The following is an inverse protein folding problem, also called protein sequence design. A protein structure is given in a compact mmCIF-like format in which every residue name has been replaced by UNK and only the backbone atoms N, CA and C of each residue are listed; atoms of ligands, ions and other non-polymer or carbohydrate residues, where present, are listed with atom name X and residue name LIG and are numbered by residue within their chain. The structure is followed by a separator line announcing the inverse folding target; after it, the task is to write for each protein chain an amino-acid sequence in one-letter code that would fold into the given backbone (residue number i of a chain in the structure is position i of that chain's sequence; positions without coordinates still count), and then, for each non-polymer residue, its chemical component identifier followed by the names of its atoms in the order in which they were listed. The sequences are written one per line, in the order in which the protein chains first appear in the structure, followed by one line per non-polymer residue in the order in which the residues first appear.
data_IF_930698634250
#
_entry.id   IF_930698634250
#
_cell.length_a   1.000
_cell.length_b   1.000
_cell.length_c   1.000
_cell.angle_alpha   90.00
_cell.angle_beta   90.00
_cell.angle_gamma   90.00
#
_symmetry.space_group_name_H-M   'P 1'
#
loop_
_entity.id
_entity.type
_entity.pdbx_description
1 polymer ?
#
# COMPACT_ATOMS: atom_id res chain seq x y z
N UNK A 1 -1.63 41.12 12.29
CA UNK A 1 -0.41 40.58 13.84
C UNK A 1 -1.29 41.28 15.27
N UNK A 2 -1.77 40.00 15.83
CA UNK A 2 -2.24 40.30 17.24
C UNK A 2 -1.15 41.36 17.97
N UNK A 3 -2.16 42.06 19.24
CA UNK A 3 -1.41 42.55 20.21
C UNK A 3 -2.00 42.37 21.57
N UNK A 4 -1.10 42.71 22.83
CA UNK A 4 -1.70 42.00 23.80
C UNK A 4 -1.69 43.21 24.51
N UNK A 5 -2.72 43.61 25.83
CA UNK A 5 -3.57 44.73 26.07
C UNK A 5 -2.67 44.80 27.55
N UNK A 6 -2.44 43.62 28.02
CA UNK A 6 -1.92 43.19 29.33
C UNK A 6 -0.78 42.56 29.08
N UNK A 7 0.61 43.33 29.13
CA UNK A 7 1.97 42.47 29.23
C UNK A 7 2.37 41.27 28.89
N UNK A 8 1.70 40.55 27.26
CA UNK A 8 1.86 39.64 26.78
C UNK A 8 2.12 38.72 27.81
N UNK A 9 1.54 38.11 28.58
CA UNK A 9 1.58 36.87 29.62
C UNK A 9 -0.18 37.26 30.35
N UNK A 10 -1.24 37.14 29.30
CA UNK A 10 -2.12 36.39 29.66
C UNK A 10 -2.54 35.05 30.29
N UNK A 11 -2.95 34.68 31.37
CA UNK A 11 -3.50 33.51 31.28
C UNK A 11 -4.40 32.61 30.51
N UNK A 12 -4.26 31.67 29.69
CA UNK A 12 -5.52 30.94 28.82
C UNK A 12 -5.37 29.29 29.36
N UNK A 13 -6.81 29.53 29.65
CA UNK A 13 -7.83 28.78 30.25
C UNK A 13 -8.71 28.26 29.21
N UNK A 14 -9.56 27.34 29.51
CA UNK A 14 -10.72 26.90 28.70
C UNK A 14 -11.90 27.84 28.45
N UNK A 15 -11.91 28.84 29.74
CA UNK A 15 -13.40 29.31 29.78
C UNK A 15 -12.59 31.10 29.07
N UNK A 16 -11.59 31.41 29.03
CA UNK A 16 -10.65 32.75 28.73
C UNK A 16 -10.46 32.65 27.62
N UNK A 17 -9.90 31.81 26.56
CA UNK A 17 -8.95 31.58 25.71
C UNK A 17 -9.28 32.30 24.37
N UNK A 18 -10.33 32.98 24.67
CA UNK A 18 -10.65 34.33 23.37
C UNK A 18 -10.39 35.12 24.43
N UNK A 19 -9.90 35.82 25.18
CA UNK A 19 -10.20 37.10 25.76
C UNK A 19 -8.47 37.89 25.55
N UNK A 20 -7.60 36.77 24.18
CA UNK A 20 -6.07 37.37 23.91
C UNK A 20 -5.39 36.59 22.81
N UNK A 21 -6.16 37.18 21.62
CA UNK A 21 -5.99 36.32 20.88
C UNK A 21 -4.02 36.21 20.68
N UNK A 22 -3.19 37.29 20.93
CA UNK A 22 -1.95 37.25 21.11
C UNK A 22 -1.20 35.92 21.87
N UNK A 23 -1.70 36.45 23.24
CA UNK A 23 -0.94 34.88 23.86
C UNK A 23 -1.99 33.97 24.00
N UNK A 24 -2.68 33.40 23.26
CA UNK A 24 -3.44 32.48 22.98
C UNK A 24 -2.52 31.49 21.85
N UNK A 25 -2.03 32.31 20.94
CA UNK A 25 -1.62 32.08 19.69
C UNK A 25 -0.02 31.68 20.73
N UNK A 26 0.64 32.73 20.71
CA UNK A 26 1.85 32.17 21.13
C UNK A 26 2.39 31.19 22.52
N UNK A 27 1.01 30.83 23.28
CA UNK A 27 0.58 29.06 23.62
C UNK A 27 0.51 28.66 23.27
N UNK A 28 -0.30 28.48 21.77
CA UNK A 28 -0.42 27.14 20.70
C UNK A 28 1.01 26.88 20.40
N UNK A 29 1.55 27.75 19.63
CA UNK A 29 2.79 28.12 19.00
C UNK A 29 3.96 27.27 20.09
N UNK A 30 3.61 27.32 21.62
CA UNK A 30 5.19 27.34 23.09
C UNK A 30 4.28 25.50 22.76
N UNK A 31 3.57 25.28 22.42
CA UNK A 31 2.91 23.57 22.57
C UNK A 31 3.27 22.77 21.43
N UNK A 32 3.98 23.24 20.39
CA UNK A 32 4.54 22.78 19.21
C UNK A 32 3.08 23.07 17.80
N UNK A 33 2.22 23.81 17.94
CA UNK A 33 1.17 23.88 17.02
C UNK A 33 2.20 24.56 15.77
N UNK A 34 1.89 23.86 14.56
CA UNK A 34 2.31 24.48 13.19
C UNK A 34 1.43 25.67 13.00
N UNK A 35 2.21 27.02 12.75
CA UNK A 35 1.49 28.36 12.32
C UNK A 35 1.25 27.86 10.48
N UNK A 36 1.70 27.30 9.99
CA UNK A 36 1.46 27.05 8.97
C UNK A 36 0.49 25.52 8.45
N UNK A 37 0.35 24.60 9.27
CA UNK A 37 -0.93 23.59 9.65
C UNK A 37 -2.43 24.38 9.01
N UNK A 38 -2.77 24.80 7.88
CA UNK A 38 -3.88 24.90 7.62
C UNK A 38 -4.82 23.89 7.31
N UNK A 39 -5.49 23.65 8.36
CA UNK A 39 -6.73 22.83 8.38
C UNK A 39 -7.76 22.62 6.86
N UNK A 40 -7.36 22.14 5.97
CA UNK A 40 -8.14 21.81 4.63
C UNK A 40 -9.72 21.35 5.49
N UNK A 41 -10.11 22.48 5.73
CA UNK A 41 -11.79 21.90 6.50
C UNK A 41 -12.80 23.18 6.86
N UNK A 42 -12.35 24.15 7.05
CA UNK A 42 -12.68 25.51 6.99
C UNK A 42 -13.01 27.01 6.06
N UNK A 43 -12.68 26.08 4.99
CA UNK A 43 -12.89 27.21 3.67
C UNK A 43 -14.50 27.14 3.63
N UNK A 44 -14.84 28.82 3.21
CA UNK A 44 -16.17 29.14 2.74
C UNK A 44 -16.77 28.69 1.86
N UNK A 45 -17.96 28.28 1.70
CA UNK A 45 -18.73 28.07 0.78
C UNK A 45 -18.49 28.44 -0.65
N UNK A 46 -18.33 29.16 -0.79
CA UNK A 46 -17.95 30.32 -1.87
C UNK A 46 -16.77 29.81 -2.47
N UNK A 47 -15.78 29.78 -1.60
CA UNK A 47 -14.27 28.83 -2.08
C UNK A 47 -14.42 27.46 -2.58
N UNK A 48 -15.14 26.73 -1.99
CA UNK A 48 -15.24 25.48 -2.59
C UNK A 48 -15.78 25.56 -3.61
N UNK A 49 -16.87 25.90 -3.56
CA UNK A 49 -17.56 26.25 -5.19
C UNK A 49 -16.98 26.22 -6.13
N UNK A 50 -16.08 27.87 -5.92
CA UNK A 50 -15.10 28.14 -7.12
C UNK A 50 -14.44 27.16 -7.49
N UNK A 51 -13.23 26.31 -6.66
CA UNK A 51 -12.42 25.49 -7.06
C UNK A 51 -13.26 24.56 -7.67
N UNK A 52 -14.47 23.93 -7.64
CA UNK A 52 -15.43 23.02 -8.39
C UNK A 52 -15.51 23.53 -9.54
N UNK A 53 -15.80 25.07 -9.85
CA UNK A 53 -16.03 25.47 -10.98
C UNK A 53 -14.94 25.32 -11.79
N UNK A 54 -13.72 25.85 -11.48
CA UNK A 54 -12.52 26.10 -12.02
C UNK A 54 -11.83 24.51 -12.61
N UNK A 55 -11.95 23.34 -11.86
CA UNK A 55 -11.56 22.16 -12.06
C UNK A 55 -12.57 21.59 -13.42
N UNK A 56 -13.75 21.89 -13.03
CA UNK A 56 -14.95 21.10 -14.03
C UNK A 56 -14.40 22.53 -15.60
N UNK A 57 -14.31 23.43 -15.31
CA UNK A 57 -13.91 24.24 -16.66
C UNK A 57 -12.58 23.97 -17.48
N UNK A 58 -11.54 23.04 -16.42
CA UNK A 58 -10.46 22.76 -17.01
C UNK A 58 -10.23 21.19 -17.72
N UNK A 59 -11.51 20.35 -16.91
CA UNK A 59 -12.05 19.14 -17.63
C UNK A 59 -12.44 19.51 -18.75
N UNK A 60 -13.80 20.53 -19.55
CA UNK A 60 -13.67 20.93 -20.95
C UNK A 60 -13.61 21.59 -21.85
N UNK A 61 -12.07 22.13 -21.37
CA UNK A 61 -11.07 22.43 -21.95
C UNK A 61 -10.26 21.05 -22.66
N UNK A 62 -9.86 20.14 -21.74
CA UNK A 62 -9.26 18.96 -22.69
C UNK A 62 -9.76 18.31 -23.32
N UNK A 63 -11.42 18.38 -23.52
CA UNK A 63 -11.87 17.24 -24.17
C UNK A 63 -11.76 17.95 -26.00
N UNK A 64 -11.76 19.37 -25.96
CA UNK A 64 -12.11 20.20 -27.00
C UNK A 64 -10.42 19.93 -27.97
N UNK A 65 -9.27 19.55 -28.09
CA UNK A 65 -7.89 19.66 -28.80
C UNK A 65 -7.51 18.11 -29.15
N UNK A 66 -8.52 17.15 -29.35
CA UNK A 66 -8.46 15.95 -30.04
C UNK A 66 -8.94 15.80 -30.77
N UNK A 67 -9.36 16.58 -32.02
CA UNK A 67 -9.54 16.12 -33.13
C UNK A 67 -9.19 16.85 -34.19
N UNK A 68 -8.24 16.25 -35.09
CA UNK A 68 -7.80 16.63 -36.24
C UNK A 68 -7.28 15.78 -37.45
N UNK A 69 -7.87 15.11 -38.30
CA UNK A 69 -7.84 14.56 -39.73
C UNK A 69 -7.31 13.12 -39.86
N UNK A 70 -7.37 12.58 -41.06
CA UNK A 70 -7.51 13.15 -41.90
C UNK A 70 -8.45 12.31 -42.80
N UNK A 71 -9.17 13.10 -44.26
CA UNK A 71 -9.95 12.88 -45.22
C UNK A 71 -10.36 11.40 -45.81
N UNK A 72 -10.89 11.19 -46.12
CA UNK A 72 -11.13 10.22 -47.18
C UNK A 72 -12.80 10.20 -47.65
N UNK A 73 -12.72 10.14 -49.19
CA UNK A 73 -13.60 10.41 -50.37
C UNK A 73 -14.77 9.33 -50.25
N UNK A 74 -15.98 10.14 -50.92
CA UNK A 74 -17.02 9.14 -51.93
C UNK A 74 -18.19 8.17 -51.77
N UNK A 75 -19.27 8.30 -51.96
CA UNK A 75 -20.69 8.63 -52.83
C UNK A 75 -21.91 8.08 -52.66
N UNK A 76 -23.30 8.46 -52.59
CA UNK A 76 -24.37 8.33 -52.19
C UNK A 76 -25.54 7.19 -52.77
N UNK A 77 -26.41 7.17 -51.82
CA UNK A 77 -27.43 6.39 -52.51
C UNK A 77 -28.74 7.53 -51.56
N UNK A 78 -29.92 8.00 -52.12
CA UNK A 78 -30.93 8.19 -51.53
C UNK A 78 -31.78 7.04 -51.21
N UNK A 79 -33.00 6.88 -50.50
CA UNK A 79 -34.60 7.13 -50.59
C UNK A 79 -34.64 6.93 -49.61
N UNK A 80 -36.54 7.99 -49.59
CA UNK A 80 -37.08 7.17 -48.44
C UNK A 80 -37.95 8.37 -47.50
N UNK A 81 -39.12 9.08 -47.85
CA UNK A 81 -39.44 10.06 -47.08
C UNK A 81 -40.46 9.64 -46.18
N UNK A 82 -41.17 10.77 -45.90
CA UNK A 82 -43.02 10.87 -44.73
C UNK A 82 -42.77 10.34 -43.48
N UNK A 83 -42.97 11.52 -42.64
CA UNK A 83 -43.80 12.35 -42.56
C UNK A 83 -44.15 13.29 -41.89
N UNK A 84 -44.50 14.29 -41.93
CA UNK A 84 -44.87 15.47 -40.93
C UNK A 84 -46.16 15.29 -39.92
N UNK A 85 -45.98 15.74 -38.56
CA UNK A 85 -47.23 16.08 -37.29
C UNK A 85 -46.55 16.63 -36.37
N UNK A 86 -46.87 17.90 -36.35
CA UNK A 86 -46.73 19.50 -35.53
C UNK A 86 -47.74 18.70 -34.58
N UNK A 87 -47.86 18.86 -33.27
CA UNK A 87 -48.73 20.53 -32.59
C UNK A 87 -48.71 20.22 -31.08
N UNK A 88 -48.27 21.07 -30.27
CA UNK A 88 -48.93 21.74 -29.02
C UNK A 88 -49.17 21.05 -27.82
N UNK A 89 -48.32 21.58 -26.39
CA UNK A 89 -49.06 21.79 -25.05
C UNK A 89 -48.09 21.94 -24.50
N UNK A 90 -47.97 23.55 -24.02
CA UNK A 90 -47.64 24.23 -22.51
C UNK A 90 -47.78 23.97 -21.42
N UNK A 91 -47.42 24.18 -20.31
CA UNK A 91 -47.80 24.28 -18.84
C UNK A 91 -46.48 23.38 -17.92
N UNK A 92 -46.14 24.13 -17.31
CA UNK A 92 -45.39 25.53 -16.69
C UNK A 92 -46.13 25.50 -15.24
N UNK A 93 -45.32 25.46 -14.12
CA UNK A 93 -45.49 25.70 -13.03
C UNK A 93 -44.05 25.70 -12.05
N UNK A 94 -43.78 27.02 -12.19
CA UNK A 94 -43.00 27.29 -10.50
C UNK A 94 -43.89 28.29 -9.82
N UNK A 95 -43.18 28.05 -8.50
CA UNK A 95 -43.95 28.66 -7.49
C UNK A 95 -43.07 28.05 -6.06
N UNK A 96 -41.82 28.41 -5.49
CA UNK A 96 -41.52 29.22 -4.74
C UNK A 96 -41.93 29.29 -3.32
N UNK A 97 -41.21 29.37 -2.44
CA UNK A 97 -41.12 29.98 -0.78
C UNK A 97 -41.96 29.50 0.20
N UNK A 98 -41.36 28.91 1.37
CA UNK A 98 -41.28 29.09 2.36
C UNK A 98 -40.16 28.95 3.34
N UNK A 99 -39.57 29.74 4.07
CA UNK A 99 -38.77 29.88 5.15
C UNK A 99 -39.62 29.45 6.55
N UNK A 100 -38.90 28.83 7.20
CA UNK A 100 -38.91 28.61 8.68
C UNK A 100 -37.38 28.30 9.24
N UNK A 101 -37.27 29.03 10.32
CA UNK A 101 -35.79 28.74 10.81
C UNK A 101 -36.20 28.74 12.42
N UNK A 102 -35.79 27.20 12.80
CA UNK A 102 -35.69 27.15 14.40
C UNK A 102 -34.72 26.59 14.62
N UNK A 103 -34.03 26.88 15.69
CA UNK A 103 -32.54 27.07 16.49
C UNK A 103 -32.74 25.98 17.41
N UNK A 104 -32.04 25.08 17.34
CA UNK A 104 -31.54 24.07 18.70
C UNK A 104 -30.09 23.05 18.99
N UNK A 105 -29.27 23.61 19.49
CA UNK A 105 -28.79 23.02 20.64
C UNK A 105 -27.73 21.56 20.40
N UNK A 106 -26.35 22.40 20.10
CA UNK A 106 -25.32 20.97 20.01
C UNK A 106 -25.47 20.48 21.62
N UNK A 107 -25.07 19.20 21.75
CA UNK A 107 -24.56 18.40 22.50
C UNK A 107 -24.22 17.14 21.92
N UNK A 108 -23.14 16.08 22.03
CA UNK A 108 -22.78 14.78 21.62
C UNK A 108 -22.25 14.92 20.41
N UNK A 109 -21.31 15.11 20.07
CA UNK A 109 -19.40 14.75 19.28
C UNK A 109 -18.11 14.74 20.11
N UNK A 110 -17.75 14.33 21.02
CA UNK A 110 -16.48 15.16 21.67
C UNK A 110 -16.42 13.41 21.56
N UNK A 111 -16.01 12.54 20.72
CA UNK A 111 -15.17 11.07 20.42
C UNK A 111 -13.51 10.73 19.46
N UNK A 112 -14.07 11.86 18.17
CA UNK A 112 -13.28 11.70 17.07
C UNK A 112 -12.10 12.24 17.26
N UNK A 113 -11.45 12.65 18.08
CA UNK A 113 -10.22 13.35 18.40
C UNK A 113 -8.97 13.08 18.69
N UNK A 114 -8.98 11.88 18.56
CA UNK A 114 -7.82 10.87 19.28
C UNK A 114 -7.71 10.04 18.39
N UNK A 115 -6.52 10.16 17.48
CA UNK A 115 -5.39 9.25 16.57
C UNK A 115 -4.05 10.01 15.65
N UNK A 116 -2.94 9.49 16.02
CA UNK A 116 -2.02 10.65 15.95
C UNK A 116 -1.48 9.91 14.40
N UNK A 117 -0.79 11.09 14.02
CA UNK A 117 -0.31 11.49 12.45
C UNK A 117 0.63 9.76 11.99
N UNK A 118 0.01 9.13 10.86
CA UNK A 118 0.84 8.20 10.23
C UNK A 118 2.64 8.27 10.35
N UNK A 119 2.79 9.39 10.84
CA UNK A 119 4.19 9.40 10.50
C UNK A 119 5.05 9.50 12.30
N UNK A 120 3.94 9.53 13.48
CA UNK A 120 4.37 9.53 14.80
C UNK A 120 4.24 7.91 15.52
N UNK A 121 4.62 6.89 15.01
CA UNK A 121 4.69 5.69 15.68
C UNK A 121 5.98 5.23 16.61
N UNK A 122 6.01 5.18 18.16
CA UNK A 122 7.15 4.96 18.64
C UNK A 122 7.30 3.02 18.59
N UNK A 123 8.03 2.78 18.15
CA UNK A 123 8.69 1.39 17.86
C UNK A 123 9.10 1.19 19.77
N UNK A 124 8.62 0.72 20.69
CA UNK A 124 8.75 -0.20 21.62
C UNK A 124 8.21 -1.72 21.27
N UNK A 125 9.31 -2.41 21.59
CA UNK A 125 8.92 -3.99 21.47
C UNK A 125 8.47 -4.81 22.54
N UNK A 126 8.08 -3.92 23.86
CA UNK A 126 7.08 -4.86 24.87
C UNK A 126 5.38 -4.60 24.84
N UNK A 127 4.78 -4.30 23.94
CA UNK A 127 3.18 -4.27 23.89
C UNK A 127 2.74 -5.27 23.09
N UNK A 128 3.26 -6.06 22.69
CA UNK A 128 2.73 -6.87 21.45
C UNK A 128 2.63 -8.57 22.23
N UNK A 129 2.68 -8.56 23.25
CA UNK A 129 2.74 -9.60 23.94
C UNK A 129 1.53 -9.77 25.76
N UNK A 130 0.83 -8.65 25.62
CA UNK A 130 -0.12 -8.70 26.34
C UNK A 130 -1.79 -9.11 26.02
N UNK A 131 -2.13 -9.09 24.41
CA UNK A 131 -3.81 -8.89 24.10
C UNK A 131 -4.02 -10.54 23.40
N UNK A 132 -2.58 -11.32 24.08
CA UNK A 132 -3.42 -12.86 23.68
C UNK A 132 -3.29 -13.32 25.00
N UNK A 133 -3.62 -12.82 26.14
CA UNK A 133 -3.89 -13.60 27.64
C UNK A 133 -5.11 -13.47 28.28
N UNK A 134 -6.12 -13.29 27.93
CA UNK A 134 -7.02 -13.25 28.52
C UNK A 134 -8.77 -13.87 27.85
N UNK A 135 -8.91 -14.75 28.79
CA UNK A 135 -10.67 -15.42 28.64
C UNK A 135 -10.21 -17.40 27.83
N UNK A 136 -9.94 -17.58 29.25
CA UNK A 136 -10.35 -19.06 29.41
C UNK A 136 -10.30 -19.62 30.80
N UNK A 137 -11.40 -19.43 31.49
CA UNK A 137 -11.91 -19.76 32.70
C UNK A 137 -13.30 -20.63 32.75
N UNK A 138 -13.32 -21.30 32.89
CA UNK A 138 -14.96 -22.50 33.08
C UNK A 138 -14.90 -23.81 31.98
N UNK A 139 -14.87 -24.77 32.76
CA UNK A 139 -15.65 -25.85 32.16
C UNK A 139 -14.91 -27.21 31.78
N UNK A 140 -14.56 -27.67 33.34
CA UNK A 140 -14.48 -29.29 33.16
C UNK A 140 -15.09 -30.33 33.04
N UNK A 141 -14.34 -32.09 32.49
CA UNK A 141 -15.41 -32.50 32.26
C UNK A 141 -14.95 -34.04 31.63
N UNK A 142 -14.05 -35.08 32.27
CA UNK A 142 -13.96 -36.31 32.34
C UNK A 142 -14.11 -36.85 31.41
N UNK A 143 -13.19 -37.97 31.28
CA UNK A 143 -13.36 -39.41 30.44
C UNK A 143 -12.08 -39.74 29.20
N UNK A 144 -11.40 -40.76 29.47
CA UNK A 144 -10.66 -42.12 29.93
C UNK A 144 -10.33 -43.10 28.64
N UNK A 145 -9.81 -43.85 28.31
CA UNK A 145 -9.90 -45.05 27.72
C UNK A 145 -8.87 -44.71 26.46
N UNK A 146 -7.08 -45.27 26.89
CA UNK A 146 -6.89 -46.70 26.57
C UNK A 146 -6.91 -47.21 24.89
N UNK A 147 -5.06 -47.56 24.78
CA UNK A 147 -4.93 -48.52 23.79
C UNK A 147 -4.77 -48.85 22.66
N UNK A 148 -3.50 -48.79 22.30
CA UNK A 148 -2.61 -49.44 21.05
C UNK A 148 -2.88 -49.44 19.67
N UNK A 149 -1.87 -49.29 19.76
CA UNK A 149 -1.36 -50.25 18.05
C UNK A 149 -1.60 -50.72 16.72
N UNK A 150 -1.68 -50.13 15.44
CA UNK A 150 -0.30 -50.95 14.86
C UNK A 150 0.06 -50.61 13.44
N UNK A 151 1.34 -50.69 13.41
CA UNK A 151 1.97 -50.21 11.87
C UNK A 151 1.55 -51.06 10.62
N UNK A 152 1.61 -50.48 9.67
CA UNK A 152 2.05 -51.12 8.32
C UNK A 152 2.53 -50.20 7.22
N UNK A 153 2.93 -49.29 6.94
CA UNK A 153 3.71 -49.89 5.27
C UNK A 153 3.47 -50.51 4.46
N UNK A 154 2.99 -50.52 3.24
CA UNK A 154 4.02 -49.63 2.12
C UNK A 154 3.40 -49.50 0.85
N UNK A 155 3.59 -48.70 -0.03
CA UNK A 155 4.47 -48.84 -1.86
C UNK A 155 4.37 -47.33 -1.97
N UNK A 156 5.28 -46.88 -2.43
CA UNK A 156 5.70 -46.01 -3.88
C UNK A 156 4.79 -46.39 -4.68
N UNK A 157 4.23 -45.62 -5.75
CA UNK A 157 4.39 -45.75 -7.25
C UNK A 157 4.25 -44.28 -7.88
N UNK A 158 5.53 -43.97 -8.70
CA UNK A 158 5.99 -42.76 -9.67
C UNK A 158 4.88 -43.25 -10.91
N UNK A 159 4.47 -42.17 -11.68
CA UNK A 159 4.82 -42.22 -13.21
C UNK A 159 4.43 -40.89 -13.37
N UNK A 160 5.52 -39.53 -13.87
CA UNK A 160 4.55 -38.90 -15.23
C UNK A 160 3.77 -37.63 -15.44
N UNK A 161 3.75 -36.67 -15.54
CA UNK A 161 4.27 -34.97 -16.36
C UNK A 161 3.25 -35.71 -17.47
N UNK A 162 2.73 -34.40 -17.64
CA UNK A 162 2.13 -33.43 -19.12
C UNK A 162 1.45 -32.73 -18.32
N UNK A 163 1.60 -31.54 -18.78
CA UNK A 163 1.25 -30.30 -18.83
C UNK A 163 0.75 -29.82 -20.16
N UNK A 164 -0.43 -29.12 -20.78
CA UNK A 164 -0.70 -28.27 -22.01
C UNK A 164 -0.27 -26.49 -21.89
N UNK A 165 -0.20 -26.51 -22.67
CA UNK A 165 0.33 -24.39 -23.19
C UNK A 165 -0.92 -24.31 -23.24
N UNK A 166 -1.52 -23.21 -23.15
CA UNK A 166 -2.77 -22.32 -24.02
C UNK A 166 -2.54 -21.25 -23.52
N UNK A 167 -2.83 -20.44 -25.20
CA UNK A 167 -2.63 -19.09 -25.85
C UNK A 167 -3.41 -17.88 -25.46
N UNK A 168 -3.12 -17.05 -25.63
CA UNK A 168 -3.22 -15.57 -25.06
C UNK A 168 -4.61 -14.99 -25.51
N UNK A 169 -5.55 -14.24 -24.54
CA UNK A 169 -6.35 -13.15 -25.35
C UNK A 169 -5.79 -11.84 -24.32
N UNK A 170 -6.09 -11.10 -25.16
CA UNK A 170 -5.32 -9.80 -24.74
C UNK A 170 -6.11 -8.81 -24.36
N UNK A 171 -6.39 -8.12 -23.44
CA UNK A 171 -6.72 -6.98 -22.93
C UNK A 171 -5.77 -5.70 -22.11
N UNK A 172 -5.79 -4.72 -22.80
CA UNK A 172 -6.07 -3.50 -22.29
C UNK A 172 -4.81 -2.98 -21.59
N UNK A 173 -3.58 -2.42 -21.96
CA UNK A 173 -3.06 -0.87 -21.88
C UNK A 173 -2.73 -0.09 -20.84
N UNK A 174 -2.00 -0.90 -20.15
CA UNK A 174 -1.64 -0.29 -18.77
C UNK A 174 -0.54 -0.59 -18.40
N UNK A 175 0.04 -2.13 -18.79
CA UNK A 175 1.41 -2.80 -18.60
C UNK A 175 2.68 -1.90 -19.59
N UNK A 176 2.32 -1.35 -20.44
CA UNK A 176 3.48 -1.10 -21.75
C UNK A 176 4.02 -0.10 -20.93
N UNK A 177 3.88 1.07 -19.79
CA UNK A 177 4.58 2.36 -19.54
C UNK A 177 5.58 1.83 -18.78
N UNK A 178 5.34 0.88 -17.83
CA UNK A 178 6.46 0.25 -17.03
C UNK A 178 7.65 -0.79 -17.36
N UNK A 179 7.23 -1.27 -18.76
CA UNK A 179 7.73 -1.93 -19.46
C UNK A 179 8.75 -1.50 -20.08
N UNK A 180 8.30 -0.13 -20.95
CA UNK A 180 8.75 0.62 -21.27
C UNK A 180 10.13 1.92 -20.66
N UNK A 181 10.17 1.98 -19.05
CA UNK A 181 10.95 2.37 -18.78
C UNK A 181 11.77 1.06 -18.00
N UNK A 182 11.41 0.31 -17.17
CA UNK A 182 12.39 -1.40 -17.85
C UNK A 182 13.46 -1.22 -18.94
N UNK A 183 12.89 -0.98 -20.07
CA UNK A 183 13.54 -1.05 -21.30
C UNK A 183 14.51 0.33 -21.88
N UNK A 184 14.18 1.21 -21.04
CA UNK A 184 15.31 2.61 -20.97
C UNK A 184 16.72 2.02 -19.75
N UNK A 185 16.15 1.70 -18.77
CA UNK A 185 17.37 1.34 -18.09
C UNK A 185 18.12 0.19 -18.57
N UNK A 186 17.08 -0.72 -19.25
CA UNK A 186 18.09 -2.09 -19.63
C UNK A 186 19.49 -1.87 -20.95
N UNK A 187 18.01 -0.35 -21.58
CA UNK A 187 18.98 0.31 -22.66
C UNK A 187 19.86 1.11 -22.16
N UNK A 188 20.49 1.74 -20.91
CA UNK A 188 21.60 1.93 -20.25
C UNK A 188 22.63 0.69 -20.11
N UNK A 189 22.32 -0.75 -19.96
CA UNK A 189 23.80 -1.40 -20.15
C UNK A 189 24.33 -1.10 -20.98
N UNK A 190 24.30 -0.72 -22.09
CA UNK A 190 25.69 -0.32 -22.68
C UNK A 190 26.40 0.36 -22.71
N UNK A 191 26.28 1.76 -21.81
CA UNK A 191 27.50 2.47 -21.33
C UNK A 191 27.75 2.13 -20.00
N UNK A 192 28.98 1.17 -20.52
CA UNK A 192 29.83 1.23 -19.46
C UNK A 192 29.87 2.17 -17.94
N UNK A 193 29.81 1.42 -16.70
CA UNK A 193 30.05 2.41 -15.88
C UNK A 193 31.40 3.57 -15.90
N UNK A 194 32.39 3.42 -17.70
CA UNK A 194 32.96 4.14 -18.07
C UNK A 194 32.37 5.92 -18.09
N UNK A 195 30.98 6.17 -17.94
CA UNK A 195 30.37 7.32 -18.05
C UNK A 195 29.02 7.47 -16.97
N UNK A 196 29.27 7.36 -15.75
CA UNK A 196 28.77 7.99 -14.63
C UNK A 196 28.01 9.29 -15.42
N UNK A 197 26.77 10.09 -15.28
CA UNK A 197 26.32 11.38 -15.70
C UNK A 197 27.65 12.32 -14.64
N UNK A 198 27.84 13.46 -15.40
CA UNK A 198 28.76 14.55 -14.75
C UNK A 198 28.78 15.01 -13.85
N UNK A 199 27.70 14.66 -12.93
CA UNK A 199 26.70 15.14 -11.38
C UNK A 199 26.86 13.99 -10.45
N UNK A 200 27.34 13.01 -10.90
CA UNK A 200 27.72 11.52 -9.77
C UNK A 200 29.24 10.96 -9.78
N UNK A 201 29.34 11.15 -8.30
CA UNK A 201 30.64 10.41 -7.93
C UNK A 201 30.83 9.02 -7.14
N UNK A 202 31.64 8.32 -7.48
CA UNK A 202 31.42 6.67 -7.39
C UNK A 202 31.52 6.20 -5.59
N UNK A 203 32.20 7.97 -4.74
CA UNK A 203 31.89 8.19 -3.39
C UNK A 203 30.35 8.65 -3.78
N UNK A 204 29.82 8.96 -3.94
CA UNK A 204 28.19 9.16 -3.99
C UNK A 204 27.24 8.46 -3.82
N UNK A 205 27.82 7.40 -4.47
CA UNK A 205 27.06 6.03 -4.94
C UNK A 205 27.26 5.09 -3.84
N UNK A 206 28.38 4.77 -2.99
CA UNK A 206 28.47 4.05 -1.55
C UNK A 206 27.80 4.77 -0.41
N UNK A 207 27.93 6.27 -0.82
CA UNK A 207 27.08 6.77 0.53
C UNK A 207 25.51 6.59 0.37
N UNK A 208 24.88 6.65 -0.89
CA UNK A 208 23.67 5.66 -1.41
C UNK A 208 23.34 4.56 -0.61
N UNK A 209 23.90 3.95 -1.59
CA UNK A 209 24.30 2.53 -0.88
C UNK A 209 24.41 2.23 0.43
N UNK A 210 25.19 2.48 1.44
CA UNK A 210 24.86 2.66 2.67
C UNK A 210 24.08 2.86 3.35
N UNK A 211 23.68 4.45 3.30
CA UNK A 211 22.12 4.41 3.60
C UNK A 211 21.16 4.08 3.60
N UNK A 212 20.80 3.40 2.43
CA UNK A 212 19.82 2.44 1.67
C UNK A 212 19.56 1.08 2.80
N UNK A 213 21.20 0.24 2.78
CA UNK A 213 21.04 -1.25 3.10
C UNK A 213 21.27 -0.52 4.84
N UNK A 214 21.86 -0.01 5.72
CA UNK A 214 21.97 0.65 6.91
C UNK A 214 20.14 0.77 7.16
N UNK A 215 19.39 1.73 6.43
CA UNK A 215 17.91 1.50 6.93
C UNK A 215 17.30 0.36 6.57
N UNK A 216 17.77 -0.78 5.88
CA UNK A 216 17.02 -1.76 5.29
C UNK A 216 16.99 -2.42 6.70
N UNK A 217 18.85 -2.86 6.94
CA UNK A 217 19.19 -3.68 8.39
C UNK A 217 18.45 -3.12 9.63
N UNK A 218 18.09 -1.80 9.87
CA UNK A 218 17.84 -1.41 11.29
C UNK A 218 16.36 -1.44 10.87
N UNK A 219 15.32 -1.85 9.80
CA UNK A 219 13.88 -1.51 9.50
C UNK A 219 13.45 -3.05 9.17
N UNK A 220 14.23 -4.06 9.38
CA UNK A 220 14.11 -5.76 9.44
C UNK A 220 13.61 -6.04 10.58
N UNK A 221 12.14 -6.49 10.90
CA UNK A 221 11.61 -6.95 12.32
C UNK A 221 12.63 -7.70 12.79
N UNK A 222 13.59 -9.25 12.47
CA UNK A 222 14.38 -9.81 12.51
C UNK A 222 15.18 -10.05 11.23
N UNK A 223 16.70 -10.05 12.53
CA UNK A 223 17.91 -10.26 12.18
C UNK A 223 18.00 -11.33 11.27
N UNK A 224 19.14 -12.17 10.43
CA UNK A 224 19.15 -13.37 9.59
C UNK A 224 19.61 -13.83 10.49
N UNK A 225 20.16 -14.27 11.89
CA UNK A 225 20.51 -14.75 12.87
C UNK A 225 19.26 -15.53 13.61
N UNK A 226 18.42 -14.46 13.85
CA UNK A 226 16.94 -15.03 14.81
C UNK A 226 16.81 -15.96 13.64
N UNK A 227 16.14 -15.20 12.57
CA UNK A 227 15.53 -16.27 11.05
C UNK A 227 16.07 -17.72 10.46
N UNK A 228 17.50 -18.03 11.11
CA UNK A 228 18.12 -19.12 10.86
C UNK A 228 17.68 -20.43 12.29
N UNK A 229 17.30 -19.15 13.41
CA UNK A 229 16.95 -20.23 14.44
C UNK A 229 15.36 -20.84 14.39
N UNK A 230 14.81 -20.17 13.67
CA UNK A 230 13.30 -20.35 13.49
C UNK A 230 12.90 -21.33 12.77
N UNK A 231 13.94 -21.11 11.35
CA UNK A 231 13.82 -21.96 9.91
C UNK A 231 13.68 -23.81 10.61
N UNK A 232 13.82 -24.04 11.87
CA UNK A 232 13.56 -25.43 12.51
C UNK A 232 12.34 -25.55 13.14
N UNK A 233 11.26 -24.22 13.11
CA UNK A 233 10.14 -23.96 13.80
C UNK A 233 9.40 -24.21 12.98
N UNK A 234 8.48 -25.33 12.68
CA UNK A 234 7.32 -25.52 12.01
C UNK A 234 5.96 -25.99 12.51
N UNK A 235 4.81 -25.47 12.21
CA UNK A 235 3.86 -26.07 12.53
C UNK A 235 3.31 -27.34 12.33
N UNK A 236 2.56 -28.10 12.82
CA UNK A 236 2.74 -29.63 12.64
C UNK A 236 1.18 -29.48 12.19
N UNK A 237 1.24 -30.85 11.22
CA UNK A 237 -0.34 -30.81 10.71
C UNK A 237 -1.32 -31.47 11.12
N UNK A 238 -1.74 -31.18 12.74
CA UNK A 238 -2.47 -31.04 13.41
C UNK A 238 -2.79 -29.36 13.79
N UNK A 239 -1.57 -28.69 14.03
CA UNK A 239 -1.80 -27.40 14.27
C UNK A 239 -2.43 -26.62 12.96
N UNK A 240 -1.95 -27.04 11.54
CA UNK A 240 -2.18 -26.46 10.64
C UNK A 240 -3.92 -26.54 10.03
N UNK A 241 -4.37 -27.64 10.74
CA UNK A 241 -5.81 -28.09 10.69
C UNK A 241 -6.75 -27.13 11.50
N UNK A 242 -6.11 -26.92 12.94
CA UNK A 242 -6.52 -25.92 13.25
C UNK A 242 -6.80 -24.26 12.80
N UNK A 243 -5.93 -23.84 12.20
CA UNK A 243 -5.98 -23.01 11.53
C UNK A 243 -6.51 -23.12 10.13
N UNK A 244 -7.23 -24.18 9.56
CA UNK A 244 -7.30 -24.54 8.23
C UNK A 244 -8.86 -24.37 8.62
N UNK A 245 -9.56 -24.91 10.41
CA UNK A 245 -10.70 -24.61 10.49
C UNK A 245 -11.12 -23.53 11.30
N UNK A 246 -10.29 -22.68 11.26
CA UNK A 246 -11.26 -21.06 11.26
C UNK A 246 -11.98 -20.26 10.42
N UNK A 247 -13.11 -19.07 11.09
CA UNK A 247 -13.59 -18.53 10.04
C UNK A 247 -12.60 -17.55 9.22
N UNK A 248 -12.85 -17.12 7.77
CA UNK A 248 -12.40 -16.03 7.18
C UNK A 248 -12.42 -14.66 7.75
N UNK A 249 -13.00 -14.47 8.35
CA UNK A 249 -12.89 -13.28 9.47
C UNK A 249 -11.67 -12.72 10.38
N UNK A 250 -11.23 -14.14 10.81
CA UNK A 250 -10.24 -14.31 11.92
C UNK A 250 -8.90 -14.77 11.34
N UNK A 251 -9.13 -15.11 10.49
CA UNK A 251 -7.91 -15.51 9.02
C UNK A 251 -7.25 -13.74 8.72
N UNK A 252 -8.22 -13.59 7.93
CA UNK A 252 -8.02 -12.23 7.81
C UNK A 252 -7.73 -10.83 8.29
N UNK A 253 -8.47 -10.68 9.52
CA UNK A 253 -8.21 -10.01 10.78
C UNK A 253 -6.54 -10.73 10.99
N UNK A 254 -5.97 -11.51 11.56
CA UNK A 254 -4.64 -11.57 11.52
C UNK A 254 -3.47 -11.53 10.47
N UNK A 255 -4.06 -12.09 9.17
CA UNK A 255 -3.17 -11.58 7.83
C UNK A 255 -3.21 -9.34 8.17
N UNK A 256 -4.22 -9.07 7.90
CA UNK A 256 -4.15 -7.50 8.12
C UNK A 256 -3.26 -7.07 9.15
N UNK A 257 -3.41 -7.54 10.00
CA UNK A 257 -2.24 -7.08 11.33
C UNK A 257 -0.60 -7.43 10.92
N UNK A 258 -0.72 -8.94 10.51
CA UNK A 258 0.81 -8.86 10.49
C UNK A 258 1.50 -8.39 9.25
N UNK A 259 0.64 -7.87 8.31
CA UNK A 259 0.33 -6.92 7.47
C UNK A 259 0.91 -5.54 7.37
N UNK A 260 0.10 -5.05 8.40
CA UNK A 260 0.13 -3.79 9.29
C UNK A 260 1.42 -3.36 9.76
N UNK A 261 2.14 -4.28 10.58
CA UNK A 261 3.08 -4.42 11.59
C UNK A 261 4.31 -4.09 10.57
N UNK A 262 4.47 -4.97 9.28
CA UNK A 262 5.58 -4.87 8.20
C UNK A 262 5.34 -3.32 7.77
N UNK A 263 4.14 -2.82 7.22
CA UNK A 263 4.08 -1.67 6.84
C UNK A 263 4.21 -1.11 7.75
N UNK A 264 4.54 -0.77 8.74
CA UNK A 264 5.18 0.42 10.00
C UNK A 264 6.62 0.46 9.13
N UNK A 265 7.47 -0.98 9.11
CA UNK A 265 8.96 -1.06 9.13
C UNK A 265 9.39 -0.65 7.80
N UNK A 266 8.48 -0.84 6.69
CA UNK A 266 8.50 -0.23 5.16
C UNK A 266 8.39 1.44 5.22
N UNK A 267 7.72 2.13 5.95
CA UNK A 267 7.40 3.69 6.00
C UNK A 267 8.42 4.19 6.69
N UNK A 268 9.27 3.45 7.88
CA UNK A 268 10.95 3.85 8.21
C UNK A 268 11.54 3.77 7.19
N UNK A 269 11.43 2.37 6.65
CA UNK A 269 12.47 2.46 5.70
C UNK A 269 12.40 3.36 4.66
N UNK A 270 11.21 3.96 4.26
CA UNK A 270 11.28 5.14 2.71
C UNK A 270 11.87 7.00 3.47
N UNK A 271 11.37 6.63 4.63
CA UNK A 271 11.56 8.00 5.37
C UNK A 271 13.42 8.42 5.56
N UNK A 272 14.28 6.98 5.82
CA UNK A 272 15.87 6.80 5.68
C UNK A 272 16.44 6.94 4.47
N UNK A 273 15.31 6.39 2.98
CA UNK A 273 15.86 6.90 2.02
C UNK A 273 15.82 8.85 1.88
N UNK A 274 17.50 8.66 1.83
CA UNK A 274 18.22 10.12 1.16
C UNK A 274 17.31 10.63 0.04
N UNK A 275 16.49 11.62 -0.20
CA UNK A 275 15.22 12.33 -0.74
C UNK A 275 14.60 11.94 -0.81
N UNK A 276 13.41 11.05 -0.19
CA UNK A 276 12.56 10.37 0.20
C UNK A 276 11.41 11.50 0.97
N UNK A 277 12.31 12.26 1.92
CA UNK A 277 11.43 13.72 2.96
C UNK A 277 11.18 14.60 2.43
N UNK A 278 12.04 14.93 1.11
CA UNK A 278 12.30 16.29 0.73
C UNK A 278 11.06 15.87 -0.58
N UNK A 279 10.69 14.93 -0.60
CA UNK A 279 9.37 14.98 -1.77
C UNK A 279 8.28 15.69 -1.37
N UNK A 280 7.35 16.51 -1.71
CA UNK A 280 5.93 16.57 -1.09
C UNK A 280 5.07 15.53 -0.69
N UNK A 281 4.67 15.86 0.73
CA UNK A 281 4.03 14.75 1.48
C UNK A 281 2.91 14.01 0.19
N UNK A 282 2.09 14.37 -0.51
CA UNK A 282 1.34 13.89 -1.41
C UNK A 282 2.06 12.42 -1.82
N UNK A 283 3.36 13.54 -2.91
CA UNK A 283 4.21 12.33 -3.84
C UNK A 283 4.65 11.00 -2.74
N UNK A 284 4.78 11.54 -1.27
CA UNK A 284 5.31 10.44 -0.28
C UNK A 284 4.29 9.49 0.12
N UNK A 285 3.03 9.79 0.27
CA UNK A 285 1.99 9.07 0.29
C UNK A 285 1.43 8.10 -0.93
N UNK A 286 1.57 8.43 -2.12
CA UNK A 286 1.29 8.23 -3.26
C UNK A 286 2.30 6.79 -3.43
N UNK A 287 3.65 7.33 -2.92
CA UNK A 287 4.75 6.06 -3.14
C UNK A 287 4.56 5.04 -2.27
N UNK A 288 3.88 5.23 -1.32
CA UNK A 288 4.04 4.48 -0.29
C UNK A 288 2.55 3.27 -0.15
N UNK A 289 1.76 4.28 -0.54
CA UNK A 289 0.16 3.66 -1.01
C UNK A 289 0.34 2.52 -1.91
N UNK A 290 1.32 2.82 -3.36
CA UNK A 290 1.23 2.04 -4.00
C UNK A 290 2.52 0.88 -4.47
N UNK A 291 3.34 1.25 -3.31
CA UNK A 291 4.91 0.33 -3.29
C UNK A 291 4.99 -0.14 -2.10
N UNK A 292 4.04 -0.11 -1.21
CA UNK A 292 4.38 -0.76 0.22
C UNK A 292 4.24 -2.32 0.03
N UNK A 293 3.10 -2.41 -0.65
CA UNK A 293 3.50 -4.27 -0.70
C UNK A 293 4.35 -4.99 -1.35
N UNK A 294 4.66 -3.97 -2.91
CA UNK A 294 5.77 -4.74 -3.51
C UNK A 294 6.70 -4.78 -2.64
N UNK A 295 7.48 -3.89 -2.23
CA UNK A 295 8.50 -3.89 -1.01
C UNK A 295 8.40 -5.08 0.13
N UNK A 296 6.88 -5.46 0.76
CA UNK A 296 6.87 -6.47 1.49
C UNK A 296 6.88 -7.59 0.40
N UNK A 297 6.76 -8.07 -0.34
CA UNK A 297 6.79 -9.32 -1.39
C UNK A 297 8.32 -9.30 -1.49
N UNK A 298 8.98 -8.20 -1.35
CA UNK A 298 10.33 -8.98 -1.78
C UNK A 298 11.15 -8.99 -0.33
N UNK A 299 10.98 -8.55 0.68
CA UNK A 299 11.40 -8.47 1.81
C UNK A 299 11.15 -9.54 2.32
N UNK A 300 9.62 -10.37 1.79
CA UNK A 300 8.93 -11.69 2.19
C UNK A 300 10.70 -12.89 2.04
N UNK A 301 11.57 -12.45 0.95
CA UNK A 301 12.13 -13.56 0.73
C UNK A 301 13.15 -14.19 1.95
N UNK A 302 13.50 -12.89 2.79
CA UNK A 302 14.03 -13.28 4.30
C UNK A 302 13.56 -14.27 4.75
N UNK A 303 12.03 -14.24 4.97
CA UNK A 303 10.96 -14.79 5.41
C UNK A 303 10.80 -16.11 5.26
N UNK A 304 11.33 -16.84 3.68
CA UNK A 304 10.85 -17.80 2.95
C UNK A 304 11.88 -18.99 3.01
N UNK A 305 11.31 -20.16 3.20
CA UNK A 305 12.02 -21.34 3.19
C UNK A 305 11.61 -22.15 1.82
N UNK A 306 12.46 -21.85 0.52
CA UNK A 306 12.24 -22.45 -0.54
C UNK A 306 12.62 -23.88 -0.14
N UNK A 307 13.24 -24.48 0.54
CA UNK A 307 13.15 -26.10 0.74
C UNK A 307 11.62 -26.69 1.14
N UNK A 308 11.25 -26.55 1.66
CA UNK A 308 9.85 -26.90 1.97
C UNK A 308 8.50 -25.90 1.83
N UNK A 309 8.60 -25.19 0.87
CA UNK A 309 7.73 -23.87 0.49
C UNK A 309 6.61 -23.67 1.63
N UNK A 310 7.56 -22.57 2.79
CA UNK A 310 6.99 -22.41 4.09
C UNK A 310 7.42 -20.39 4.14
N UNK A 311 6.87 -19.91 4.65
CA UNK A 311 6.61 -18.46 4.99
C UNK A 311 6.82 -18.42 6.50
N UNK A 312 7.55 -17.55 7.26
CA UNK A 312 7.38 -17.32 8.42
C UNK A 312 6.18 -16.66 8.99
N UNK A 313 4.95 -17.06 9.83
CA UNK A 313 4.37 -16.47 10.26
C UNK A 313 3.80 -16.77 11.74
N UNK A 314 3.66 -16.06 12.50
CA UNK A 314 3.48 -16.05 13.89
C UNK A 314 4.47 -16.85 14.64
N UNK A 315 5.50 -16.57 14.59
CA UNK A 315 6.95 -17.35 15.37
C UNK A 315 7.46 -18.80 14.95
N UNK A 316 6.17 -19.10 13.72
CA UNK A 316 6.86 -20.57 13.45
C UNK A 316 6.29 -20.32 11.67
N UNK A 317 7.25 -21.43 10.77
CA UNK A 317 6.93 -21.41 9.52
C UNK A 317 5.66 -21.91 9.14
N UNK A 318 5.09 -21.59 8.04
CA UNK A 318 3.62 -22.01 7.93
C UNK A 318 3.33 -22.02 6.49
N UNK A 319 3.21 -23.41 5.89
CA UNK A 319 3.19 -23.77 4.35
C UNK A 319 1.60 -23.19 3.98
N UNK A 320 1.85 -23.09 2.58
CA UNK A 320 0.35 -22.61 2.07
C UNK A 320 -1.20 -23.17 2.38
N UNK A 321 -1.21 -24.49 2.81
CA UNK A 321 -2.75 -24.87 3.33
C UNK A 321 -2.59 -24.45 4.66
N UNK A 322 -1.93 -23.43 5.67
CA UNK A 322 -2.23 -22.85 6.69
C UNK A 322 -2.98 -21.91 6.04
N UNK A 323 -2.77 -20.91 5.22
CA UNK A 323 -4.02 -20.00 4.89
C UNK A 323 -5.13 -20.03 4.31
N UNK A 324 -5.43 -21.06 4.44
CA UNK A 324 -6.58 -21.72 3.72
C UNK A 324 -7.97 -21.09 4.15
N UNK A 325 -8.20 -20.72 5.37
CA UNK A 325 -9.36 -20.03 5.80
C UNK A 325 -9.73 -18.96 5.32
N UNK A 326 -8.27 -18.28 4.48
CA UNK A 326 -8.77 -16.66 3.84
C UNK A 326 -9.52 -17.33 2.57
N UNK A 327 -9.99 -18.32 2.05
CA UNK A 327 -10.38 -18.94 0.53
C UNK A 327 -9.72 -17.86 -0.95
N UNK A 328 -8.61 -17.45 -0.45
CA UNK A 328 -8.02 -16.81 -1.69
C UNK A 328 -6.50 -17.75 -1.81
N UNK A 329 -7.10 -18.90 -2.17
CA UNK A 329 -5.90 -20.22 -2.37
C UNK A 329 -4.98 -19.73 -4.00
N UNK A 330 -5.60 -18.80 -4.94
CA UNK A 330 -4.74 -18.35 -5.74
C UNK A 330 -3.96 -17.25 -5.37
N UNK A 331 -4.23 -15.98 -4.59
CA UNK A 331 -3.10 -15.17 -4.04
C UNK A 331 -2.06 -15.66 -3.16
N UNK A 332 -2.80 -16.79 -2.57
CA UNK A 332 -1.68 -17.43 -1.67
C UNK A 332 -0.59 -18.14 -2.34
N UNK A 333 -1.38 -19.05 -3.70
CA UNK A 333 -0.26 -19.97 -4.53
C UNK A 333 0.42 -18.52 -5.45
N UNK A 334 -0.09 -17.58 -5.47
CA UNK A 334 0.83 -16.70 -6.48
C UNK A 334 2.30 -16.21 -5.64
N UNK A 335 1.54 -15.36 -4.16
CA UNK A 335 2.89 -15.20 -3.11
C UNK A 335 3.78 -16.10 -3.27
N UNK A 336 3.30 -17.59 -2.73
CA UNK A 336 4.25 -18.72 -2.52
C UNK A 336 5.56 -19.10 -3.58
N UNK A 337 4.75 -18.96 -4.92
CA UNK A 337 5.56 -18.99 -5.87
C UNK A 337 6.58 -18.12 -6.55
N UNK A 338 6.22 -16.68 -6.31
CA UNK A 338 7.10 -15.99 -5.70
C UNK A 338 7.91 -15.89 -5.09
N UNK A 339 7.84 -16.11 -3.98
CA UNK A 339 8.79 -16.37 -2.85
C UNK A 339 10.05 -17.39 -3.26
N UNK A 340 8.99 -18.92 -4.11
CA UNK A 340 9.78 -19.33 -4.57
C UNK A 340 11.01 -18.86 -5.68
N UNK A 341 10.57 -18.12 -6.58
CA UNK A 341 11.19 -17.26 -7.36
C UNK A 341 12.26 -16.22 -7.29
N UNK A 342 11.84 -15.80 -6.00
CA UNK A 342 12.62 -14.63 -5.61
C UNK A 342 14.03 -15.34 -4.89
N UNK A 343 13.74 -16.71 -4.20
CA UNK A 343 14.84 -17.00 -3.48
C UNK A 343 15.38 -17.58 -4.62
N UNK A 344 15.32 -17.96 -5.53
CA UNK A 344 16.36 -18.39 -6.38
C UNK A 344 17.38 -17.68 -6.91
N UNK A 345 16.96 -16.56 -6.56
CA UNK A 345 17.83 -15.18 -7.03
C UNK A 345 18.87 -15.14 -6.24
N UNK A 346 19.14 -15.30 -4.79
CA UNK A 346 20.20 -15.63 -3.74
C UNK A 346 20.19 -13.92 -3.45
N UNK A 347 19.81 -13.61 -3.39
CA UNK A 347 19.64 -11.67 -3.26
C UNK A 347 20.48 -11.53 -1.99
N UNK A 348 21.36 -11.10 -1.35
CA UNK A 348 21.95 -10.15 -0.56
C UNK A 348 21.00 -8.91 0.34
N UNK A 349 21.59 -9.09 1.09
CA UNK A 349 20.76 -7.81 2.50
C UNK A 349 20.79 -6.42 1.65
N UNK A 350 22.46 -6.23 0.44
CA UNK A 350 22.18 -5.11 0.02
C UNK A 350 21.69 -5.15 -1.21
N UNK A 351 21.92 -6.30 -2.28
CA UNK A 351 20.89 -6.01 -2.94
C UNK A 351 19.18 -5.96 -2.87
N UNK A 352 19.07 -6.74 -1.96
CA UNK A 352 17.21 -6.62 -1.79
C UNK A 352 17.07 -5.43 -0.90
N UNK A 353 18.06 -4.58 -0.65
CA UNK A 353 17.58 -3.16 0.04
C UNK A 353 17.46 -1.95 -1.24
N UNK A 354 18.69 -2.25 -2.22
CA UNK A 354 18.76 -1.43 -2.91
C UNK A 354 17.57 -1.64 -4.22
N UNK A 355 17.19 -3.20 -4.35
CA UNK A 355 16.30 -3.20 -5.35
C UNK A 355 14.73 -2.99 -4.49
N UNK A 356 14.46 -3.00 -3.13
CA UNK A 356 13.52 -2.69 -2.29
C UNK A 356 13.13 -1.03 -2.80
N UNK A 357 15.08 -0.15 -2.93
CA UNK A 357 14.32 0.96 -2.66
C UNK A 357 14.42 1.59 -4.15
N UNK A 358 14.59 0.88 -4.91
CA UNK A 358 14.50 1.40 -6.64
C UNK A 358 12.74 1.04 -6.86
N UNK A 359 12.20 0.20 -6.09
CA UNK A 359 10.43 -0.79 -6.54
C UNK A 359 9.90 0.75 -6.00
N UNK A 360 9.94 1.05 -4.92
CA UNK A 360 8.98 2.37 -3.94
C UNK A 360 9.56 2.94 -4.67
N UNK A 361 10.38 4.08 -5.03
CA UNK A 361 10.77 5.03 -5.68
C UNK A 361 9.71 5.02 -7.54
N UNK A 362 9.17 4.49 -7.74
CA UNK A 362 8.37 4.03 -8.84
C UNK A 362 7.78 5.70 -8.96
N UNK A 363 8.22 6.47 -10.45
CA UNK A 363 8.09 7.53 -11.11
C UNK A 363 7.14 7.50 -11.99
N UNK A 364 6.16 6.17 -12.07
CA UNK A 364 5.51 5.74 -13.40
C UNK A 364 3.90 5.65 -12.14
N UNK A 365 3.87 6.31 -11.20
CA UNK A 365 3.02 5.94 -10.26
C UNK A 365 1.24 7.57 -10.74
N UNK A 366 0.33 6.85 -10.52
CA UNK A 366 -0.32 7.78 -11.09
C UNK A 366 -0.25 9.01 -9.93
N UNK A 367 -0.88 10.21 -10.29
CA UNK A 367 -1.08 11.85 -9.71
C UNK A 367 0.41 12.16 -9.27
N UNK A 368 1.55 11.64 -9.04
CA UNK A 368 2.64 12.05 -8.69
C UNK A 368 2.65 13.62 -9.10
N UNK A 369 2.84 14.69 -8.15
CA UNK A 369 3.29 15.82 -8.67
C UNK A 369 4.61 15.75 -9.25
N UNK A 370 5.87 15.93 -8.61
CA UNK A 370 6.94 15.61 -9.30
C UNK A 370 7.48 14.31 -9.59
N UNK A 371 7.23 13.97 -10.80
CA UNK A 371 7.32 12.50 -11.74
C UNK A 371 8.98 12.46 -12.01
N UNK A 372 9.66 13.69 -12.17
CA UNK A 372 11.10 14.17 -12.34
C UNK A 372 11.89 13.87 -11.12
N UNK A 373 11.58 14.61 -10.22
CA UNK A 373 12.24 14.09 -9.16
C UNK A 373 12.12 12.72 -8.41
N UNK A 374 11.21 12.32 -8.73
CA UNK A 374 11.45 10.68 -8.05
C UNK A 374 11.48 9.60 -8.86
N UNK A 375 12.01 9.94 -10.36
CA UNK A 375 12.69 9.58 -11.65
C UNK A 375 14.12 9.14 -10.91
N UNK A 376 14.52 11.06 -10.93
CA UNK A 376 15.95 11.02 -10.78
C UNK A 376 16.29 10.14 -9.02
N UNK A 377 15.54 10.32 -8.21
CA UNK A 377 15.87 9.09 -6.98
C UNK A 377 16.16 7.68 -7.37
N UNK A 378 14.76 7.35 -8.23
CA UNK A 378 15.18 5.84 -8.53
C UNK A 378 16.43 5.64 -9.18
N UNK A 379 17.07 5.85 -10.34
CA UNK A 379 17.92 6.14 -11.07
C UNK A 379 19.06 5.98 -10.27
N UNK A 380 19.31 7.05 -9.31
CA UNK A 380 20.36 6.90 -8.58
C UNK A 380 20.10 5.18 -7.48
N UNK A 381 19.23 4.96 -7.05
CA UNK A 381 19.06 3.99 -6.30
C UNK A 381 19.42 1.89 -7.60
N UNK A 382 18.74 2.59 -8.58
CA UNK A 382 19.10 1.21 -9.75
C UNK A 382 21.16 1.73 -10.06
N UNK A 383 21.61 2.63 -9.89
CA UNK A 383 22.82 2.57 -10.44
C UNK A 383 23.88 2.18 -9.57
N UNK A 384 22.97 2.01 -7.85
CA UNK A 384 23.91 2.02 -6.66
C UNK A 384 23.60 0.18 -6.61
N UNK A 385 22.28 -0.14 -7.27
CA UNK A 385 22.34 -1.49 -7.31
C UNK A 385 23.09 -2.70 -8.76
N UNK A 386 23.64 -1.48 -9.63
CA UNK A 386 24.13 -2.35 -10.81
C UNK A 386 25.25 -1.98 -10.24
N UNK A 387 26.08 -1.35 -9.60
CA UNK A 387 27.36 -1.08 -9.26
C UNK A 387 27.77 -1.97 -7.76
N UNK A 388 26.40 -2.51 -7.38
CA UNK A 388 26.61 -3.29 -5.89
C UNK A 388 26.82 -4.92 -6.84
N UNK A 389 26.25 -5.09 -7.35
CA UNK A 389 26.13 -6.61 -8.33
C UNK A 389 27.26 -6.52 -9.20
N UNK A 390 28.12 -5.67 -9.97
CA UNK A 390 29.35 -5.46 -10.76
C UNK A 390 30.59 -6.18 -9.33
N UNK A 391 30.38 -5.26 -8.11
CA UNK A 391 31.26 -5.45 -7.10
C UNK A 391 31.17 -7.06 -6.30
N UNK A 392 30.08 -7.19 -6.41
CA UNK A 392 29.60 -8.63 -6.03
C UNK A 392 30.54 -10.03 -6.82
N UNK A 393 30.64 -9.37 -8.44
CA UNK A 393 30.85 -11.01 -9.30
C UNK A 393 29.68 -10.80 -9.81
N UNK A 394 28.21 -10.27 -9.68
CA UNK A 394 26.86 -11.51 -10.03
C UNK A 394 26.80 -11.66 -11.51
N UNK A 395 26.30 -12.83 -12.01
CA UNK A 395 26.04 -12.79 -13.48
C UNK A 395 25.04 -11.23 -13.94
N UNK A 396 25.70 -10.88 -15.03
CA UNK A 396 25.00 -9.88 -15.30
C UNK A 396 23.45 -10.17 -15.92
N UNK A 397 23.34 -11.19 -16.27
CA UNK A 397 21.20 -11.52 -16.14
C UNK A 397 20.90 -11.25 -14.79
N UNK A 398 21.36 -11.33 -13.49
CA UNK A 398 20.35 -11.30 -12.98
C UNK A 398 19.66 -10.29 -12.33
N UNK A 399 20.30 -8.71 -12.56
CA UNK A 399 19.31 -7.94 -12.68
C UNK A 399 18.17 -7.97 -13.53
N UNK A 400 18.37 -8.73 -15.22
CA UNK A 400 17.00 -8.95 -15.94
C UNK A 400 15.98 -9.77 -14.72
N UNK A 401 16.84 -11.12 -14.32
CA UNK A 401 16.04 -11.94 -13.42
C UNK A 401 15.22 -11.47 -12.14
N UNK A 402 15.30 -10.34 -11.86
CA UNK A 402 14.88 -9.19 -10.81
C UNK A 402 14.11 -8.46 -11.36
N UNK A 403 14.22 -7.77 -12.27
CA UNK A 403 13.30 -7.02 -12.88
C UNK A 403 12.23 -7.53 -13.80
N UNK A 404 12.59 -8.98 -14.11
CA UNK A 404 11.02 -9.93 -14.69
C UNK A 404 10.25 -10.31 -13.61
N UNK A 405 10.67 -9.95 -12.31
CA UNK A 405 9.82 -10.50 -11.00
C UNK A 405 8.70 -9.11 -10.90
N UNK A 406 8.94 -7.75 -11.38
CA UNK A 406 7.99 -6.89 -10.87
C UNK A 406 6.35 -6.86 -11.53
N UNK A 407 6.79 -7.38 -13.02
CA UNK A 407 5.04 -7.62 -13.59
C UNK A 407 4.41 -8.54 -12.57
N UNK A 408 5.28 -9.67 -12.11
CA UNK A 408 4.15 -10.52 -11.17
C UNK A 408 3.74 -10.03 -9.83
N UNK A 409 4.96 -9.12 -9.35
CA UNK A 409 4.40 -8.30 -7.95
C UNK A 409 3.22 -7.39 -7.90
N UNK A 410 3.28 -6.94 -9.33
CA UNK A 410 2.35 -5.98 -9.55
C UNK A 410 0.68 -6.74 -9.59
N UNK A 411 0.68 -7.70 -10.11
CA UNK A 411 -0.15 -8.69 -10.15
C UNK A 411 -0.76 -9.36 -8.76
N UNK A 412 0.28 -9.36 -7.92
CA UNK A 412 -0.09 -10.18 -6.82
C UNK A 412 -0.43 -9.05 -5.81
N UNK A 413 -0.01 -7.80 -5.94
CA UNK A 413 -0.70 -6.64 -5.09
C UNK A 413 -2.02 -6.42 -5.73
N UNK A 414 -2.39 -6.17 -7.00
CA UNK A 414 -3.74 -5.80 -7.65
C UNK A 414 -4.55 -7.26 -7.00
N UNK A 415 -4.18 -8.47 -6.84
CA UNK A 415 -4.94 -9.40 -6.69
C UNK A 415 -5.15 -9.31 -5.09
N UNK A 416 -4.35 -8.78 -4.49
CA UNK A 416 -4.38 -8.62 -3.21
C UNK A 416 -5.39 -7.41 -3.00
N UNK A 417 -5.98 -6.29 -3.52
CA UNK A 417 -6.62 -5.44 -3.41
C UNK A 417 -8.04 -5.65 -3.57
N UNK A 418 -8.19 -6.68 -4.76
CA UNK A 418 -9.08 -7.40 -5.37
C UNK A 418 -9.98 -8.85 -4.69
N UNK A 419 -9.27 -9.05 -3.83
CA UNK A 419 -9.66 -9.78 -2.47
C UNK A 419 -10.10 -9.31 -1.40
N UNK A 420 -9.69 -8.49 -0.89
CA UNK A 420 -9.92 -7.25 0.06
C UNK A 420 -11.43 -6.61 -0.34
N UNK A 421 -11.55 -6.15 -1.29
CA UNK A 421 -12.87 -5.45 -1.79
C UNK A 421 -13.47 -6.81 -1.84
N UNK A 422 -13.15 -7.59 -2.13
CA UNK A 422 -14.47 -8.65 -2.28
C UNK A 422 -14.13 -9.20 -0.75
N UNK A 423 -13.51 -9.11 0.03
CA UNK A 423 -13.88 -9.19 1.47
C UNK A 423 -14.39 -8.56 2.38
N UNK A 424 -14.29 -7.06 2.07
CA UNK A 424 -15.21 -6.09 2.62
C UNK A 424 -16.87 -5.94 1.99
N UNK A 425 -16.89 -6.50 0.93
CA UNK A 425 -18.45 -6.59 0.63
C UNK A 425 -19.41 -7.48 1.44
N UNK A 426 -18.48 -8.61 1.98
CA UNK A 426 -19.11 -9.99 2.26
C UNK A 426 -18.92 -10.03 4.21
N UNK A 427 -18.09 -8.90 4.21
CA UNK A 427 -17.68 -9.07 5.97
C UNK A 427 -17.41 -7.24 6.24
N UNK A 428 -18.46 -6.31 6.04
CA UNK A 428 -18.18 -5.45 6.40
C UNK A 428 -17.27 -4.77 7.81
N UNK A 429 -18.17 -5.39 8.94
CA UNK A 429 -17.77 -4.94 10.29
C UNK A 429 -16.48 -5.60 10.71
N UNK A 430 -16.03 -6.10 10.47
CA UNK A 430 -14.94 -7.43 10.22
C UNK A 430 -13.91 -6.56 9.52
N UNK A 431 -13.74 -5.72 8.52
CA UNK A 431 -13.08 -5.13 7.64
C UNK A 431 -12.88 -3.65 7.94
N UNK A 432 -13.94 -3.45 8.24
CA UNK A 432 -13.92 -2.23 9.56
C UNK A 432 -12.94 -1.44 10.69
N UNK A 433 -13.25 -3.11 11.24
CA UNK A 433 -12.34 -3.65 12.04
C UNK A 433 -10.60 -3.54 12.38
N UNK A 434 -9.88 -3.45 10.94
CA UNK A 434 -8.90 -3.82 10.50
C UNK A 434 -7.89 -2.78 11.09
N UNK A 435 -6.58 -2.60 10.68
CA UNK A 435 -5.89 -1.45 11.88
C UNK A 435 -5.95 -0.55 11.11
N UNK A 436 -5.82 0.63 11.23
CA UNK A 436 -6.08 2.05 10.86
C UNK A 436 -4.89 1.96 9.12
N UNK A 437 -3.65 1.98 9.72
CA UNK A 437 -2.77 2.18 8.85
C UNK A 437 -3.28 0.61 7.35
N UNK A 438 -3.40 -0.23 7.54
CA UNK A 438 -3.65 -1.00 6.53
C UNK A 438 -5.09 -0.59 5.68
N UNK A 439 -6.36 0.03 6.21
CA UNK A 439 -7.50 0.72 5.79
C UNK A 439 -6.64 2.09 5.65
N UNK A 440 -6.25 2.45 5.53
CA UNK A 440 -5.19 3.75 4.64
C UNK A 440 -4.61 3.65 3.53
N UNK A 441 -3.48 2.59 3.68
CA UNK A 441 -2.78 2.12 2.36
C UNK A 441 -3.49 0.72 1.41
N UNK A 442 -4.18 0.41 1.85
CA UNK A 442 -5.36 -0.34 0.72
C UNK A 442 -6.84 -0.21 0.80
N UNK A 443 -7.28 0.91 1.86
CA UNK A 443 -8.49 1.41 0.91
C UNK A 443 -8.91 1.59 0.10
N UNK A 444 -9.74 1.41 -0.45
CA UNK A 444 -10.52 2.50 -1.51
C UNK A 444 -11.10 3.59 -0.44
N UNK A 445 -11.56 4.85 -1.30
CA UNK A 445 -12.50 6.03 -0.39
C UNK A 445 -13.70 5.63 -0.36
N UNK A 446 -13.95 4.76 0.24
CA UNK A 446 -15.78 4.56 0.47
C UNK A 446 -16.29 5.94 1.64
N UNK A 447 -17.42 5.92 1.26
CA UNK A 447 -17.90 7.33 1.75
C UNK A 447 -18.68 6.16 2.94
N UNK A 448 -18.35 6.29 4.23
CA UNK A 448 -18.95 5.84 5.45
C UNK A 448 -20.68 5.64 5.55
N UNK A 449 -21.23 4.58 5.06
CA UNK A 449 -22.78 4.85 5.59
C UNK A 449 -22.45 5.03 6.87
N UNK A 450 -23.67 6.75 6.30
CA UNK A 450 -24.33 7.60 7.92
C UNK A 450 -25.46 6.61 8.68
N UNK A 451 -24.32 6.38 9.79
CA UNK A 451 -25.01 5.38 10.94
C UNK A 451 -26.65 6.36 11.60
N UNK A 452 -27.45 6.26 10.90
CA UNK A 452 -28.93 7.46 11.45
C UNK A 452 -30.26 6.49 10.62
N UNK A 453 -29.77 5.22 10.31
CA UNK A 453 -30.87 3.92 9.96
C UNK A 453 -30.97 3.04 10.90
N UNK A 454 -31.54 3.36 12.18
CA UNK A 454 -32.17 2.46 13.41
C UNK A 454 -32.81 2.88 13.88
#
# INVERSE_FOLDING_TARGET
MYSCSRQRNCMIDRTNRNRCQHCRLQKCLALGMSRDAVKFGRMSKKQRDSLYAEVQKHQKSQECVGSSGPTVLSLPREDGGCGSGADDGEEGLSQTYSSVGSTSTLSDLDDIAALPDLFDLPLTPEEASEYCSLELLGGGGTSTGSTSNSSSSSSASLSNHNSPQQTIMDTGDSCGSQLLLTHSLLGRRHSSLDHLPEDFSITDLEHITQSIVKSHLETCQYSAEDMKRFTLVHYTPEETRGFQNKSAEWMWQQCAHHITNAIQYVVEFAKRITGFMDLCQNDQIILLKAGCLEVLLIRMCRAFNSNNSTIFFNGKFAPAQFFKALGCDDLVNAVFELGKGLCRLQLSDEEMALFSAAVLLSPDRPWLSDSQNVQKLQEKAYLALQHSLQKSGASEEKLDKMLSKLPVMKSICNLHVDKLEFFRLVHPETAYSFPPLYREVFGSEMPLPDSTDS
#
